data_IF_052687798890
#
_entry.id   IF_052687798890
#
_cell.length_a   1.000
_cell.length_b   1.000
_cell.length_c   1.000
_cell.angle_alpha   90.00
_cell.angle_beta   90.00
_cell.angle_gamma   90.00
#
_symmetry.space_group_name_H-M   'P 1'
#
loop_
_entity.id
_entity.type
_entity.pdbx_description
1 polymer ?
#
# COMPACT_ATOMS: atom_id res chain seq x y z
N UNK A 1 -28.61 41.94 56.64
CA UNK A 1 -28.97 43.15 56.16
C UNK A 1 -29.02 43.29 54.88
N UNK A 2 -30.67 43.65 54.03
CA UNK A 2 -31.82 43.44 55.20
C UNK A 2 -32.58 42.94 53.95
N UNK A 3 -33.45 41.93 54.28
CA UNK A 3 -34.90 41.75 54.31
C UNK A 3 -35.48 42.76 53.37
N UNK A 4 -36.88 42.27 52.74
CA UNK A 4 -38.00 42.45 53.07
C UNK A 4 -38.93 43.64 52.22
N UNK A 5 -39.98 43.29 51.76
CA UNK A 5 -41.26 42.24 51.67
C UNK A 5 -41.91 42.16 50.02
N UNK A 6 -43.39 40.91 50.33
CA UNK A 6 -44.26 41.10 49.34
C UNK A 6 -45.53 41.64 49.21
N UNK A 7 -46.36 41.66 48.81
CA UNK A 7 -47.75 41.12 49.02
C UNK A 7 -48.90 41.67 47.16
N UNK A 8 -48.96 40.87 46.72
CA UNK A 8 -50.96 40.41 46.60
C UNK A 8 -51.76 41.48 46.27
N UNK A 9 -52.11 41.16 45.02
CA UNK A 9 -53.78 41.26 44.94
C UNK A 9 -54.47 40.69 43.52
N UNK A 10 -54.61 40.00 43.16
CA UNK A 10 -56.32 39.40 42.76
C UNK A 10 -56.67 38.62 41.72
N UNK A 11 -57.85 37.87 41.91
CA UNK A 11 -58.42 36.85 43.02
C UNK A 11 -58.61 35.08 41.63
N UNK A 12 -58.87 34.23 42.75
CA UNK A 12 -59.16 32.90 42.15
C UNK A 12 -60.74 32.68 41.58
N UNK A 13 -60.49 32.29 40.70
CA UNK A 13 -61.75 31.67 39.78
C UNK A 13 -62.21 30.12 40.01
N UNK A 14 -62.58 29.65 40.88
CA UNK A 14 -62.87 27.77 40.95
C UNK A 14 -63.78 27.82 39.03
N UNK A 15 -63.44 26.40 39.29
CA UNK A 15 -64.05 25.89 38.18
C UNK A 15 -63.66 24.71 38.30
N UNK A 16 -64.95 23.55 38.76
CA UNK A 16 -65.01 22.57 38.61
C UNK A 16 -65.19 21.40 37.69
N UNK A 17 -64.65 20.29 37.31
CA UNK A 17 -64.25 19.36 36.45
C UNK A 17 -65.55 18.94 36.26
N UNK A 18 -66.41 19.40 35.59
CA UNK A 18 -67.48 18.27 34.58
C UNK A 18 -68.26 19.34 33.74
N UNK A 19 -68.50 18.21 32.47
CA UNK A 19 -69.04 19.35 31.48
C UNK A 19 -67.81 20.03 30.29
N UNK A 20 -66.66 19.15 29.35
CA UNK A 20 -66.44 19.40 27.91
C UNK A 20 -65.91 18.13 27.65
N UNK A 21 -66.89 17.16 27.85
CA UNK A 21 -66.73 15.68 26.66
C UNK A 21 -67.57 16.05 25.35
N UNK A 22 -66.36 15.69 24.34
CA UNK A 22 -67.43 16.24 22.79
C UNK A 22 -66.91 17.29 22.17
N UNK A 23 -65.47 17.49 22.04
CA UNK A 23 -65.07 18.39 20.98
C UNK A 23 -63.74 18.08 20.51
N UNK A 24 -63.67 17.00 20.65
CA UNK A 24 -61.80 17.05 19.38
C UNK A 24 -62.24 15.21 18.45
N UNK A 25 -61.64 15.52 17.82
CA UNK A 25 -62.05 14.09 17.33
C UNK A 25 -60.65 13.62 17.51
N UNK A 26 -60.41 12.27 17.69
CA UNK A 26 -59.03 11.33 17.97
C UNK A 26 -58.43 11.85 17.21
N UNK A 27 -57.24 12.18 17.45
CA UNK A 27 -55.95 11.92 17.00
C UNK A 27 -55.63 10.81 17.29
N UNK A 28 -55.80 9.83 16.46
CA UNK A 28 -55.13 8.94 16.78
C UNK A 28 -53.08 8.70 16.67
N UNK A 29 -52.56 9.13 17.96
CA UNK A 29 -51.43 9.19 18.01
C UNK A 29 -50.43 7.99 17.69
N UNK A 30 -50.53 7.80 16.54
CA UNK A 30 -49.62 6.57 16.15
C UNK A 30 -48.45 6.97 16.56
N UNK A 31 -48.30 6.50 17.82
CA UNK A 31 -46.66 6.42 17.83
C UNK A 31 -45.87 5.24 17.40
N UNK A 32 -45.03 5.54 16.85
CA UNK A 32 -44.37 4.63 15.84
C UNK A 32 -43.61 3.49 16.96
N UNK A 33 -44.44 2.84 16.60
CA UNK A 33 -44.00 1.37 17.75
C UNK A 33 -42.28 1.21 17.28
N UNK A 34 -41.69 1.70 18.72
CA UNK A 34 -40.23 1.51 18.98
C UNK A 34 -39.82 0.32 19.02
N UNK A 35 -39.47 -0.11 17.76
CA UNK A 35 -39.36 -1.50 17.70
C UNK A 35 -37.65 -1.85 18.70
N UNK A 36 -38.08 -2.27 19.39
CA UNK A 36 -37.27 -2.71 20.61
C UNK A 36 -36.44 -3.58 19.60
N UNK A 37 -35.32 -2.78 19.14
CA UNK A 37 -33.78 -3.61 18.79
C UNK A 37 -33.57 -5.02 19.44
N UNK A 38 -34.13 -6.30 19.55
CA UNK A 38 -33.87 -6.85 20.03
C UNK A 38 -32.38 -7.48 20.49
N UNK A 39 -32.33 -8.17 21.59
CA UNK A 39 -31.27 -8.32 22.62
C UNK A 39 -30.09 -8.96 21.43
N UNK A 40 -30.48 -9.81 20.74
CA UNK A 40 -29.35 -10.33 19.48
C UNK A 40 -29.35 -9.40 18.69
N UNK A 41 -30.20 -8.68 18.13
CA UNK A 41 -29.66 -7.61 16.75
C UNK A 41 -28.82 -6.43 17.55
N UNK A 42 -29.31 -6.15 18.59
CA UNK A 42 -28.09 -4.79 19.54
C UNK A 42 -26.45 -6.03 19.81
N UNK A 43 -26.24 -6.93 20.03
CA UNK A 43 -25.12 -7.88 19.99
C UNK A 43 -24.84 -8.15 18.51
N UNK A 44 -25.83 -8.05 17.45
CA UNK A 44 -24.88 -8.32 16.43
C UNK A 44 -24.48 -6.67 15.77
N UNK A 45 -25.30 -6.13 16.30
CA UNK A 45 -24.12 -4.74 15.79
C UNK A 45 -23.27 -3.90 16.63
N UNK A 46 -22.79 -4.64 17.90
CA UNK A 46 -21.95 -4.42 18.69
C UNK A 46 -20.76 -4.82 18.19
N UNK A 47 -21.04 -6.11 17.92
CA UNK A 47 -19.93 -7.03 17.33
C UNK A 47 -19.56 -6.42 15.89
N UNK A 48 -20.01 -6.36 14.90
CA UNK A 48 -19.80 -5.54 13.72
C UNK A 48 -19.00 -4.36 13.81
N UNK A 49 -19.64 -3.23 14.88
CA UNK A 49 -18.51 -2.04 15.46
C UNK A 49 -17.14 -2.48 15.80
N UNK A 50 -17.38 -3.25 17.09
CA UNK A 50 -16.40 -3.68 17.41
C UNK A 50 -14.74 -4.26 16.30
N UNK A 51 -15.22 -5.61 15.30
CA UNK A 51 -14.83 -5.73 14.66
C UNK A 51 -14.22 -4.81 13.36
N UNK A 52 -15.02 -3.61 12.67
CA UNK A 52 -14.41 -2.25 12.08
C UNK A 52 -13.49 -1.72 13.01
N UNK A 53 -13.68 -1.11 14.42
CA UNK A 53 -12.72 -0.43 15.45
C UNK A 53 -11.68 -1.20 15.16
N UNK A 54 -11.53 -2.64 15.33
CA UNK A 54 -10.15 -3.34 15.44
C UNK A 54 -9.46 -3.29 13.85
N UNK A 55 -10.02 -3.16 12.94
CA UNK A 55 -9.70 -3.25 11.36
C UNK A 55 -8.72 -2.25 11.52
N UNK A 56 -8.84 -1.30 12.37
CA UNK A 56 -8.47 0.20 11.68
C UNK A 56 -7.29 0.37 12.85
N UNK A 57 -7.57 -0.04 14.24
CA UNK A 57 -6.77 -0.06 15.21
C UNK A 57 -5.21 -1.23 14.63
N UNK A 58 -5.94 -2.29 13.68
CA UNK A 58 -4.72 -2.47 13.18
C UNK A 58 -4.14 -2.23 12.20
N UNK A 59 -4.79 -1.67 11.49
CA UNK A 59 -4.06 -0.37 10.34
C UNK A 59 -3.51 0.36 10.85
N UNK A 60 -3.82 1.09 11.80
CA UNK A 60 -2.66 2.24 12.53
C UNK A 60 -1.48 1.52 13.21
N UNK A 61 -1.35 0.44 13.69
CA UNK A 61 -0.47 -0.19 13.97
C UNK A 61 0.39 -0.73 12.58
N UNK A 62 -0.16 -1.09 12.19
CA UNK A 62 0.91 -1.13 10.90
C UNK A 62 1.29 -0.09 10.39
N UNK A 63 0.68 0.46 10.21
CA UNK A 63 0.96 1.83 9.33
C UNK A 63 1.93 2.86 10.44
N UNK A 64 1.92 2.60 11.43
CA UNK A 64 2.79 2.87 12.22
C UNK A 64 4.34 2.76 11.63
N UNK A 65 4.43 1.42 12.16
CA UNK A 65 5.26 0.08 11.81
C UNK A 65 6.40 0.99 10.24
N UNK A 66 5.36 0.69 9.44
CA UNK A 66 5.92 0.71 7.82
C UNK A 66 6.28 2.03 7.40
N UNK A 67 5.19 3.41 7.84
CA UNK A 67 5.08 4.61 7.32
C UNK A 67 6.18 5.27 8.21
N UNK A 68 6.14 5.23 9.28
CA UNK A 68 6.94 5.89 10.57
C UNK A 68 8.38 5.41 10.63
N UNK A 69 8.00 4.22 11.19
CA UNK A 69 9.48 3.24 11.65
C UNK A 69 10.25 2.49 10.40
N UNK A 70 9.76 2.41 8.99
CA UNK A 70 10.96 2.55 8.09
C UNK A 70 11.27 3.44 7.99
N UNK A 71 10.91 4.64 7.88
CA UNK A 71 11.36 5.91 7.67
C UNK A 71 12.52 6.05 9.04
N UNK A 72 12.17 6.10 10.04
CA UNK A 72 13.14 6.23 11.23
C UNK A 72 14.32 5.38 10.90
N UNK A 73 14.05 4.20 10.47
CA UNK A 73 15.12 3.13 10.32
C UNK A 73 16.41 3.51 9.04
N UNK A 74 15.69 4.14 8.14
CA UNK A 74 16.34 4.65 6.83
C UNK A 74 17.47 5.97 7.86
N UNK A 75 17.08 6.75 8.22
CA UNK A 75 17.37 8.05 9.07
C UNK A 75 18.48 7.35 9.82
N UNK A 76 18.04 6.29 10.83
CA UNK A 76 19.00 5.52 12.00
C UNK A 76 20.46 5.11 11.15
N UNK A 77 20.06 4.39 9.95
CA UNK A 77 21.28 4.14 9.44
C UNK A 77 22.17 5.03 8.77
N UNK A 78 21.53 6.14 8.03
CA UNK A 78 22.47 7.10 7.93
C UNK A 78 23.24 8.18 8.78
N UNK A 79 23.24 8.25 10.17
CA UNK A 79 23.31 8.43 11.00
C UNK A 79 24.14 8.28 12.01
N UNK A 80 24.17 7.08 12.67
CA UNK A 80 24.03 5.91 13.63
C UNK A 80 25.34 5.22 13.31
N UNK A 81 26.50 4.70 13.28
CA UNK A 81 27.50 4.02 13.14
C UNK A 81 27.37 2.78 13.48
N UNK A 82 26.80 2.15 14.72
CA UNK A 82 26.60 0.91 15.31
C UNK A 82 25.89 0.79 15.47
N UNK A 83 25.21 -0.04 14.61
CA UNK A 83 24.00 -0.76 14.66
C UNK A 83 23.83 -2.44 15.02
N UNK A 84 22.58 -2.31 15.39
CA UNK A 84 22.57 -3.92 15.76
C UNK A 84 21.19 -4.12 15.96
N UNK A 85 20.90 -5.43 16.03
CA UNK A 85 19.66 -6.28 15.49
C UNK A 85 18.32 -5.35 16.21
N UNK A 86 18.91 -4.95 17.35
CA UNK A 86 17.90 -4.80 18.46
C UNK A 86 17.76 -2.67 18.65
N UNK A 87 18.23 -1.92 17.35
CA UNK A 87 17.88 -1.06 16.94
C UNK A 87 16.42 -0.05 17.70
N UNK A 88 16.74 1.26 18.20
CA UNK A 88 14.94 2.11 18.10
C UNK A 88 14.26 1.69 17.59
N UNK A 89 14.81 1.78 15.92
CA UNK A 89 13.76 2.13 15.01
C UNK A 89 13.39 0.22 15.07
N UNK A 90 14.59 -0.50 14.38
CA UNK A 90 13.97 -2.24 14.22
C UNK A 90 13.13 -2.52 15.82
N UNK A 91 13.48 -2.39 16.59
CA UNK A 91 12.33 -2.44 18.51
C UNK A 91 10.83 -2.26 17.96
N UNK A 92 10.80 -0.94 17.73
CA UNK A 92 9.75 -0.03 17.14
C UNK A 92 8.67 -0.89 15.98
N UNK A 93 9.54 -0.99 15.08
CA UNK A 93 8.81 -1.71 13.76
C UNK A 93 8.52 -3.28 14.44
N UNK A 94 8.72 -4.09 15.12
CA UNK A 94 8.86 -5.62 15.73
C UNK A 94 7.58 -5.33 16.89
N UNK A 95 7.48 -4.29 18.12
CA UNK A 95 6.72 -4.39 18.48
C UNK A 95 5.01 -3.73 17.40
N UNK A 96 5.29 -2.88 17.08
CA UNK A 96 4.30 -2.70 15.86
C UNK A 96 3.63 -3.72 14.97
N UNK A 97 4.67 -4.17 14.51
CA UNK A 97 4.13 -5.58 13.72
C UNK A 97 3.70 -6.96 14.79
N UNK A 98 4.22 -7.52 15.23
CA UNK A 98 3.76 -8.04 16.01
C UNK A 98 2.84 -8.05 16.84
N UNK A 99 2.35 -6.86 17.33
CA UNK A 99 0.95 -5.94 17.78
C UNK A 99 -0.32 -6.45 16.82
N UNK A 100 0.08 -5.94 15.48
CA UNK A 100 -1.03 -6.21 14.17
C UNK A 100 -0.81 -7.74 13.79
N UNK A 101 0.05 -8.38 14.14
CA UNK A 101 -0.23 -9.67 13.76
C UNK A 101 -1.19 -10.21 14.98
N UNK A 102 -1.32 -9.91 16.52
CA UNK A 102 -1.71 -10.64 17.20
C UNK A 102 -3.17 -9.82 17.65
N UNK A 103 -3.56 -9.08 17.17
CA UNK A 103 -4.94 -8.58 16.65
C UNK A 103 -5.29 -9.29 15.55
N UNK A 104 -4.99 -9.49 14.12
CA UNK A 104 -5.28 -10.20 13.07
C UNK A 104 -5.91 -11.46 13.65
N UNK A 105 -4.84 -12.28 15.15
CA UNK A 105 -5.18 -13.35 14.71
C UNK A 105 -6.35 -13.76 15.86
N UNK A 106 -6.44 -12.67 17.02
CA UNK A 106 -7.19 -12.08 17.85
C UNK A 106 -8.87 -12.03 16.90
N UNK A 107 -8.92 -11.30 16.11
CA UNK A 107 -10.05 -11.23 15.34
C UNK A 107 -10.49 -12.62 14.56
N UNK A 108 -9.62 -13.10 13.92
CA UNK A 108 -9.65 -14.73 13.11
C UNK A 108 -10.35 -15.82 14.11
N UNK A 109 -9.32 -16.15 15.45
CA UNK A 109 -10.15 -16.79 16.21
C UNK A 109 -11.37 -16.25 17.08
N UNK A 110 -11.59 -15.17 17.27
CA UNK A 110 -13.34 -14.85 17.39
C UNK A 110 -14.05 -14.59 16.52
N UNK A 111 -15.39 -16.29 17.03
CA UNK A 111 -15.98 -16.06 15.91
C UNK A 111 -16.96 -14.53 15.63
N UNK A 112 -17.14 -14.18 16.76
CA UNK A 112 -18.20 -13.03 16.58
C UNK A 112 -17.48 -11.87 16.06
N UNK A 113 -16.20 -11.67 16.32
CA UNK A 113 -15.39 -10.77 15.14
C UNK A 113 -15.37 -10.99 13.68
N UNK A 114 -14.90 -12.01 13.63
CA UNK A 114 -14.28 -12.45 12.11
C UNK A 114 -15.55 -13.15 11.36
N UNK A 115 -16.87 -12.68 11.53
CA UNK A 115 -17.74 -12.68 10.88
C UNK A 115 -18.23 -12.04 9.89
N UNK A 116 -17.83 -10.75 10.10
CA UNK A 116 -18.04 -9.27 9.32
C UNK A 116 -16.69 -9.29 8.56
N UNK A 117 -15.58 -9.98 8.03
CA UNK A 117 -14.84 -9.72 7.22
C UNK A 117 -14.79 -10.61 5.75
N UNK A 118 -15.89 -10.85 5.60
CA UNK A 118 -16.58 -11.44 4.63
C UNK A 118 -16.21 -12.90 4.09
N UNK A 119 -15.91 -13.71 3.27
CA UNK A 119 -16.71 -15.09 3.04
C UNK A 119 -15.66 -16.16 3.84
N UNK A 120 -16.42 -17.03 4.47
CA UNK A 120 -15.23 -17.98 5.16
C UNK A 120 -14.94 -19.33 3.82
N UNK A 121 -13.33 -19.62 4.50
CA UNK A 121 -13.13 -20.60 3.45
C UNK A 121 -12.69 -21.79 4.87
N UNK A 122 -12.98 -22.63 4.11
CA UNK A 122 -12.25 -24.13 4.86
C UNK A 122 -11.50 -24.35 4.60
N UNK A 123 -9.98 -25.01 5.54
CA UNK A 123 -9.03 -25.11 5.78
C UNK A 123 -9.34 -26.77 6.29
N UNK A 124 -8.45 -27.65 6.01
CA UNK A 124 -8.44 -28.72 6.13
C UNK A 124 -8.31 -29.00 7.59
N UNK A 125 -7.47 -28.39 8.23
CA UNK A 125 -6.70 -28.63 9.84
C UNK A 125 -7.15 -27.36 10.52
N UNK A 126 -8.08 -26.76 10.07
CA UNK A 126 -9.07 -25.66 10.92
C UNK A 126 -10.13 -25.55 11.35
N UNK A 127 -10.73 -25.96 12.89
CA UNK A 127 -11.85 -26.68 12.58
C UNK A 127 -13.14 -25.65 12.65
N UNK A 128 -12.63 -24.04 12.16
CA UNK A 128 -14.00 -23.56 11.49
C UNK A 128 -13.22 -22.74 10.24
N UNK A 129 -14.35 -22.08 9.27
CA UNK A 129 -13.81 -21.21 8.69
C UNK A 129 -13.44 -19.91 9.11
N UNK A 130 -12.25 -19.38 8.20
CA UNK A 130 -11.63 -18.38 8.06
C UNK A 130 -11.99 -17.00 6.93
N UNK A 131 -12.07 -15.69 6.88
CA UNK A 131 -12.35 -14.80 5.81
C UNK A 131 -11.48 -15.15 5.24
N UNK A 132 -11.63 -14.98 3.46
CA UNK A 132 -10.29 -14.46 2.87
C UNK A 132 -9.63 -13.44 2.98
N UNK A 133 -10.21 -12.65 3.66
CA UNK A 133 -9.67 -11.22 3.57
C UNK A 133 -8.64 -11.49 4.99
N UNK A 134 -8.84 -11.95 6.21
CA UNK A 134 -8.00 -12.28 6.78
C UNK A 134 -6.93 -13.73 6.59
N UNK A 135 -6.94 -14.47 5.67
CA UNK A 135 -6.00 -15.13 5.20
C UNK A 135 -5.17 -14.41 4.51
N UNK A 136 -5.53 -13.92 3.73
CA UNK A 136 -4.55 -13.05 3.07
C UNK A 136 -3.72 -11.78 4.61
N UNK A 137 -4.32 -11.31 5.10
CA UNK A 137 -3.69 -10.64 5.55
C UNK A 137 -2.96 -10.76 7.17
N UNK A 138 -3.14 -11.84 7.43
CA UNK A 138 -2.51 -13.24 8.56
C UNK A 138 -1.33 -13.66 7.29
N UNK A 139 -1.11 -14.04 6.46
CA UNK A 139 -0.19 -14.96 5.37
C UNK A 139 0.45 -13.39 5.39
N UNK A 140 0.44 -12.37 5.15
CA UNK A 140 1.22 -11.57 4.62
C UNK A 140 2.54 -11.07 6.42
N UNK A 141 1.15 -10.73 7.27
CA UNK A 141 1.73 -10.76 8.67
C UNK A 141 2.86 -11.74 9.45
N UNK A 142 2.53 -13.06 8.76
CA UNK A 142 3.39 -14.18 9.09
C UNK A 142 4.82 -14.08 8.03
N UNK A 143 4.52 -13.85 7.24
CA UNK A 143 5.69 -14.12 6.13
C UNK A 143 6.87 -12.69 6.66
N UNK A 144 5.86 -11.40 6.61
CA UNK A 144 6.71 -10.47 7.54
C UNK A 144 7.64 -10.85 8.84
N UNK A 145 7.02 -11.43 9.63
CA UNK A 145 7.43 -12.22 10.84
C UNK A 145 8.60 -12.85 10.31
N UNK A 146 8.63 -14.07 9.46
CA UNK A 146 9.42 -14.89 8.92
C UNK A 146 10.77 -14.25 8.16
N UNK A 147 10.44 -12.68 7.78
CA UNK A 147 10.93 -11.70 6.76
C UNK A 147 12.65 -11.49 7.74
N UNK A 148 11.84 -11.06 9.33
CA UNK A 148 12.64 -10.12 10.61
C UNK A 148 13.82 -11.16 10.44
N UNK A 149 14.03 -12.49 10.69
CA UNK A 149 14.48 -13.43 11.00
C UNK A 149 15.59 -13.70 9.91
N UNK A 150 15.36 -13.83 8.57
CA UNK A 150 15.95 -13.69 7.41
C UNK A 150 16.70 -12.47 7.15
N UNK A 151 16.23 -11.15 7.38
CA UNK A 151 16.78 -10.16 7.35
C UNK A 151 18.33 -10.43 8.46
N UNK A 152 18.08 -10.17 9.61
CA UNK A 152 19.02 -10.89 10.56
C UNK A 152 19.81 -11.43 10.39
N UNK A 153 20.06 -12.49 9.27
CA UNK A 153 20.58 -13.62 8.79
C UNK A 153 21.55 -12.79 7.91
N UNK A 154 21.04 -12.16 6.89
CA UNK A 154 21.48 -11.37 5.63
C UNK A 154 22.58 -10.72 6.40
N UNK A 155 22.00 -9.85 7.24
CA UNK A 155 22.99 -8.39 7.86
C UNK A 155 24.35 -9.38 8.25
N UNK A 156 23.62 -10.30 9.08
CA UNK A 156 25.33 -10.78 9.99
C UNK A 156 26.19 -11.33 9.19
N UNK A 157 25.42 -12.41 7.48
CA UNK A 157 26.55 -12.55 7.06
C UNK A 157 27.26 -11.71 5.98
N UNK A 158 26.02 -10.63 5.26
CA UNK A 158 27.31 -9.83 4.40
C UNK A 158 27.02 -8.71 4.66
N UNK A 159 26.49 -8.17 5.87
CA UNK A 159 26.55 -6.78 6.50
C UNK A 159 25.44 -5.99 5.85
N UNK A 160 24.59 -4.45 5.92
CA UNK A 160 24.14 -3.51 5.38
C UNK A 160 24.05 -3.88 3.66
N UNK A 161 22.39 -4.64 3.91
CA UNK A 161 22.50 -5.50 2.52
C UNK A 161 20.86 -4.76 2.56
N UNK A 162 21.16 -3.61 1.07
CA UNK A 162 19.22 -3.31 0.76
C UNK A 162 19.67 -3.51 -0.87
N UNK A 163 19.90 -4.94 -1.84
CA UNK A 163 19.73 -5.04 -3.15
C UNK A 163 18.47 -4.93 -3.53
N UNK A 164 17.63 -4.67 -2.56
CA UNK A 164 15.74 -5.11 -2.84
C UNK A 164 15.64 -6.30 -3.51
N UNK A 165 16.48 -7.02 -3.87
CA UNK A 165 16.50 -8.48 -4.28
C UNK A 165 17.13 -9.69 -3.75
N UNK A 166 17.44 -9.40 -2.43
CA UNK A 166 17.56 -10.67 -1.21
C UNK A 166 16.38 -10.75 -0.87
N UNK A 167 16.73 -11.98 -0.16
CA UNK A 167 15.60 -12.93 -0.32
C UNK A 167 14.65 -11.89 1.34
N UNK A 168 15.13 -11.24 2.34
CA UNK A 168 14.65 -10.58 3.05
C UNK A 168 13.75 -9.19 2.33
N UNK A 169 14.35 -8.43 2.13
CA UNK A 169 14.23 -7.38 1.41
C UNK A 169 13.04 -7.40 0.09
N UNK A 170 13.40 -8.76 -0.50
CA UNK A 170 11.86 -8.92 -1.68
C UNK A 170 10.69 -9.39 -0.55
N UNK A 171 11.22 -10.07 -0.05
CA UNK A 171 10.01 -11.22 0.77
C UNK A 171 9.10 -9.91 1.81
N UNK A 172 9.68 -8.63 2.51
CA UNK A 172 9.39 -7.47 3.00
C UNK A 172 8.32 -6.50 1.73
N UNK A 173 9.08 -6.22 0.55
CA UNK A 173 8.29 -5.49 -0.16
C UNK A 173 6.94 -6.47 -0.51
N UNK A 174 7.02 -7.71 -0.51
CA UNK A 174 6.11 -8.83 -1.22
C UNK A 174 5.11 -8.91 -0.24
N UNK A 175 5.33 -8.66 1.58
CA UNK A 175 4.64 -8.86 2.36
C UNK A 175 3.29 -8.34 2.74
N UNK A 176 4.46 -6.87 2.82
CA UNK A 176 4.02 -5.58 2.77
C UNK A 176 2.65 -5.30 1.73
N UNK A 177 2.65 -5.83 0.24
CA UNK A 177 1.93 -5.52 -0.09
C UNK A 177 0.32 -6.60 -0.24
N UNK A 178 0.88 -7.85 0.05
CA UNK A 178 0.13 -9.04 0.56
C UNK A 178 -1.08 -8.44 1.75
N UNK A 179 -0.02 -7.59 2.58
CA UNK A 179 -0.89 -7.00 3.96
C UNK A 179 -2.06 -5.77 3.56
N UNK A 180 -1.72 -4.95 2.46
CA UNK A 180 -2.59 -4.32 1.73
C UNK A 180 -3.79 -4.55 1.17
N UNK A 181 -3.47 -5.70 0.47
CA UNK A 181 -4.35 -6.45 -0.43
C UNK A 181 -5.30 -7.33 1.00
N UNK A 182 -4.89 -7.71 2.02
CA UNK A 182 -5.62 -8.12 2.86
C UNK A 182 -6.52 -7.18 3.45
N UNK A 183 -6.00 -5.89 3.89
CA UNK A 183 -6.71 -4.50 4.34
C UNK A 183 -7.49 -3.63 3.72
N UNK A 184 -7.54 -3.68 2.32
CA UNK A 184 -8.63 -3.50 0.90
C UNK A 184 -9.41 -4.50 1.21
N UNK A 185 -9.51 -5.72 1.09
CA UNK A 185 -10.52 -6.52 1.68
C UNK A 185 -11.22 -6.74 2.45
N UNK A 186 -10.84 -6.55 3.31
CA UNK A 186 -11.32 -6.42 4.93
C UNK A 186 -11.97 -5.57 5.04
N UNK A 187 -11.47 -4.03 4.16
CA UNK A 187 -12.37 -3.04 4.42
C UNK A 187 -13.43 -3.26 3.38
N UNK A 188 -13.63 -3.68 2.33
CA UNK A 188 -14.42 -3.89 1.33
C UNK A 188 -15.74 -4.58 1.51
N UNK A 189 -15.41 -6.26 2.77
CA UNK A 189 -16.38 -6.59 3.60
C UNK A 189 -16.95 -5.76 4.36
N UNK A 190 -16.67 -4.78 4.92
CA UNK A 190 -17.76 -3.72 5.63
C UNK A 190 -18.25 -2.95 4.81
N UNK A 191 -18.28 -2.27 3.25
CA UNK A 191 -19.40 -2.03 2.52
C UNK A 191 -20.43 -1.98 2.91
N UNK A 192 -21.17 -2.71 3.53
CA UNK A 192 -22.58 -2.54 3.80
C UNK A 192 -22.60 -1.72 5.06
N UNK A 193 -21.85 -1.91 5.67
CA UNK A 193 -21.82 -1.17 7.27
C UNK A 193 -21.70 0.26 6.96
N UNK A 194 -20.67 0.29 6.41
CA UNK A 194 -20.01 1.81 6.27
C UNK A 194 -19.71 1.90 4.57
N UNK A 195 -20.34 2.67 3.71
CA UNK A 195 -20.24 2.76 2.49
C UNK A 195 -19.25 3.62 1.88
N UNK A 196 -18.27 2.69 1.27
CA UNK A 196 -16.94 3.26 0.58
C UNK A 196 -16.94 4.39 -0.46
N UNK A 197 -17.23 5.52 0.07
CA UNK A 197 -17.22 6.40 -0.73
C UNK A 197 -15.85 6.96 -1.73
N UNK A 198 -15.73 7.60 -2.73
CA UNK A 198 -14.71 8.01 -3.31
C UNK A 198 -13.41 8.14 -3.16
N UNK A 199 -13.32 8.94 -1.82
CA UNK A 199 -12.01 9.29 -1.56
C UNK A 199 -11.76 8.04 -0.73
N UNK A 200 -12.81 7.13 -0.16
CA UNK A 200 -11.46 5.78 0.28
C UNK A 200 -11.08 4.97 -0.76
N UNK A 201 -11.87 5.33 -2.09
CA UNK A 201 -10.89 4.28 -3.12
C UNK A 201 -10.21 4.88 -4.04
N UNK A 202 -10.19 6.24 -3.43
CA UNK A 202 -8.68 7.44 -3.86
C UNK A 202 -7.40 6.36 -2.82
N UNK A 203 -7.97 6.70 -2.19
CA UNK A 203 -6.83 6.07 -0.58
C UNK A 203 -5.99 4.56 -0.85
N UNK A 204 -7.40 3.90 -1.14
CA UNK A 204 -7.16 2.25 -1.31
C UNK A 204 -6.15 2.11 -2.69
N UNK A 205 -6.64 2.87 -3.63
CA UNK A 205 -6.37 3.21 -4.94
C UNK A 205 -4.09 3.51 -4.55
N UNK A 206 -3.93 4.30 -3.70
CA UNK A 206 -2.72 5.50 -3.77
C UNK A 206 -2.06 4.05 -2.91
N UNK A 207 -2.73 3.35 -2.07
CA UNK A 207 -1.73 2.23 -1.24
C UNK A 207 -1.58 1.17 -2.43
N UNK A 208 -2.13 0.66 -3.29
CA UNK A 208 -1.86 -0.30 -4.15
C UNK A 208 -0.86 0.00 -4.96
N UNK A 209 -1.05 1.47 -5.45
CA UNK A 209 0.19 2.06 -5.97
C UNK A 209 1.25 1.75 -5.51
N UNK A 210 1.15 2.22 -4.58
CA UNK A 210 2.48 2.38 -3.26
C UNK A 210 3.06 1.04 -2.73
N UNK A 211 2.56 0.53 -2.33
CA UNK A 211 3.03 -1.07 -2.80
C UNK A 211 3.26 -2.00 -3.21
N UNK A 212 2.52 -1.99 -4.49
CA UNK A 212 2.76 -2.75 -5.39
C UNK A 212 3.74 -2.64 -6.35
N UNK A 213 4.23 -1.51 -6.51
CA UNK A 213 5.43 -0.95 -6.97
C UNK A 213 6.68 -1.62 -6.59
N UNK A 214 6.95 -1.37 -5.57
CA UNK A 214 8.53 -1.68 -5.05
C UNK A 214 8.29 -3.19 -5.19
N UNK A 215 7.29 -3.88 -4.87
CA UNK A 215 7.47 -5.28 -4.77
C UNK A 215 7.61 -5.74 -6.65
N UNK A 216 7.05 -4.99 -7.88
CA UNK A 216 7.14 -5.44 -8.72
C UNK A 216 9.00 -5.10 -9.10
N UNK A 217 9.11 -3.80 -8.59
CA UNK A 217 10.89 -3.19 -9.53
C UNK A 217 11.54 -3.61 -8.87
N UNK A 218 11.20 -3.95 -7.61
CA UNK A 218 13.12 -4.19 -6.67
C UNK A 218 13.89 -3.39 -6.65
N UNK A 219 15.06 -3.34 -7.08
CA UNK A 219 16.12 -2.14 -6.74
C UNK A 219 15.42 -0.83 -7.79
N UNK A 220 14.82 -1.15 -9.03
CA UNK A 220 14.38 0.20 -9.47
C UNK A 220 13.59 1.15 -9.23
N UNK A 221 12.79 0.79 -7.75
CA UNK A 221 11.66 1.20 -7.21
C UNK A 221 12.72 2.67 -6.47
N UNK A 222 14.13 2.47 -5.80
CA UNK A 222 14.81 3.28 -5.34
C UNK A 222 15.74 4.03 -6.06
N UNK A 223 16.75 3.05 -7.23
CA UNK A 223 17.66 3.09 -7.49
C UNK A 223 17.27 4.07 -9.48
N UNK A 224 17.79 5.08 -9.25
CA UNK A 224 17.29 5.66 -10.38
C UNK A 224 18.64 6.17 -11.65
N UNK A 225 19.38 6.42 -10.78
CA UNK A 225 20.36 6.67 -11.73
C UNK A 225 21.79 6.26 -11.06
N UNK A 226 22.94 6.16 -12.03
CA UNK A 226 24.38 5.94 -11.30
C UNK A 226 24.78 7.04 -10.87
N UNK A 227 24.09 7.98 -10.55
CA UNK A 227 25.07 9.45 -10.45
C UNK A 227 23.86 9.65 -8.86
N UNK A 228 22.97 8.67 -8.70
CA UNK A 228 22.40 8.48 -7.47
C UNK A 228 23.07 7.56 -7.00
N UNK A 229 23.51 6.43 -6.69
CA UNK A 229 24.19 4.95 -6.46
C UNK A 229 25.55 5.86 -5.85
N UNK A 230 26.09 6.62 -6.61
CA UNK A 230 27.33 7.17 -6.31
C UNK A 230 27.23 7.79 -5.10
N UNK A 231 26.02 8.86 -5.73
CA UNK A 231 26.18 9.79 -4.10
C UNK A 231 25.64 9.07 -2.63
N UNK A 232 24.84 8.38 -3.12
CA UNK A 232 24.25 7.62 -1.82
C UNK A 232 26.03 6.66 -1.44
N UNK A 233 26.46 5.72 -1.82
CA UNK A 233 28.16 5.29 -2.02
C UNK A 233 28.97 6.37 -1.23
N UNK A 234 28.83 7.43 -1.60
CA UNK A 234 29.75 8.52 -0.70
C UNK A 234 29.29 9.47 0.56
N UNK A 235 28.33 8.46 1.10
CA UNK A 235 27.49 9.19 2.76
C UNK A 235 28.29 9.27 3.13
N UNK A 236 29.53 9.84 4.21
CA UNK A 236 30.47 9.53 5.16
C UNK A 236 30.26 8.34 5.71
N UNK A 237 28.96 8.16 6.07
CA UNK A 237 29.09 6.79 7.22
C UNK A 237 29.23 5.08 6.37
N UNK A 238 28.44 5.86 5.53
CA UNK A 238 28.18 4.51 4.00
C UNK A 238 29.59 4.28 3.55
N UNK A 239 30.59 5.39 3.10
CA UNK A 239 32.00 5.56 2.62
C UNK A 239 32.80 4.41 3.88
N UNK A 240 32.60 4.17 5.28
CA UNK A 240 33.04 3.67 6.11
C UNK A 240 32.54 2.05 6.27
N UNK A 241 31.71 1.53 5.56
CA UNK A 241 31.23 0.48 5.68
C UNK A 241 30.96 -0.09 4.37
N UNK A 242 32.25 -1.35 4.95
CA UNK A 242 32.61 -2.04 3.82
C UNK A 242 31.85 -3.34 2.91
N UNK A 243 30.83 -3.62 3.72
CA UNK A 243 29.29 -4.32 3.48
C UNK A 243 28.49 -3.48 2.45
N UNK A 244 28.22 -1.96 2.98
CA UNK A 244 27.65 -1.45 2.41
C UNK A 244 28.21 -0.93 0.60
N UNK A 245 29.31 -0.60 1.00
CA UNK A 245 30.30 -0.48 -0.23
C UNK A 245 30.07 -1.55 -1.29
N UNK A 246 30.21 -2.63 -0.85
CA UNK A 246 30.06 -3.92 -1.78
C UNK A 246 28.79 -3.80 -2.32
N UNK A 247 27.44 -3.61 -1.45
CA UNK A 247 25.95 -3.55 -2.39
C UNK A 247 26.34 -2.53 -3.39
N UNK A 248 26.97 -1.18 -3.02
CA UNK A 248 26.75 -0.21 -4.29
C UNK A 248 27.72 -0.31 -5.40
N UNK A 249 28.90 -1.30 -4.91
CA UNK A 249 29.10 -1.67 -6.11
C UNK A 249 28.78 -2.95 -7.62
N UNK A 250 27.68 -3.72 -6.37
CA UNK A 250 26.72 -4.16 -6.92
C UNK A 250 25.96 -3.52 -7.88
N UNK A 251 25.34 -2.79 -7.65
CA UNK A 251 24.62 -1.96 -8.67
C UNK A 251 25.06 -1.15 -9.93
N UNK A 252 26.97 -0.68 -9.47
CA UNK A 252 27.60 -0.34 -10.35
C UNK A 252 27.70 -1.31 -11.35
N UNK A 253 28.17 -2.66 -10.92
CA UNK A 253 28.96 -3.68 -12.20
C UNK A 253 27.83 -4.12 -12.63
N UNK A 254 26.25 -4.59 -12.48
CA UNK A 254 25.22 -4.97 -12.77
C UNK A 254 24.25 -4.28 -13.31
N UNK A 255 24.95 -2.40 -13.40
CA UNK A 255 23.98 -1.49 -13.78
C UNK A 255 22.53 -1.43 -13.29
N UNK A 256 22.70 -1.92 -12.05
CA UNK A 256 20.64 -1.80 -11.58
C UNK A 256 20.61 -0.83 -11.19
N UNK A 257 20.08 0.05 -12.27
CA UNK A 257 19.49 0.96 -12.27
C UNK A 257 18.56 1.50 -13.25
N UNK A 258 17.28 2.43 -12.86
CA UNK A 258 16.05 2.70 -14.17
C UNK A 258 16.66 3.12 -15.31
N UNK A 259 17.91 4.26 -15.34
CA UNK A 259 18.64 4.17 -16.47
C UNK A 259 19.55 3.20 -17.07
N UNK A 260 20.05 2.48 -16.92
CA UNK A 260 21.08 1.35 -17.06
C UNK A 260 20.41 0.17 -17.50
N UNK A 261 19.64 0.01 -16.99
CA UNK A 261 19.34 -1.29 -17.17
C UNK A 261 18.04 -1.88 -18.13
N UNK A 262 18.54 -2.51 -18.62
CA UNK A 262 17.21 -3.14 -19.81
C UNK A 262 16.33 -3.86 -19.40
N UNK A 263 15.91 -4.58 -18.00
CA UNK A 263 14.42 -4.87 -17.61
C UNK A 263 13.83 -3.85 -16.84
N UNK A 264 13.87 -2.82 -16.73
CA UNK A 264 13.49 -1.72 -15.96
C UNK A 264 11.81 -1.16 -17.10
N UNK A 265 12.34 -1.10 -18.46
CA UNK A 265 11.13 -0.48 -19.21
C UNK A 265 10.22 -1.75 -19.25
N UNK A 266 10.35 -3.36 -19.28
CA UNK A 266 9.66 -4.53 -19.59
C UNK A 266 8.73 -4.35 -17.61
N UNK A 267 9.85 -4.15 -16.73
CA UNK A 267 9.22 -4.52 -15.16
C UNK A 267 8.30 -3.03 -14.82
N UNK A 268 8.77 -1.97 -15.11
CA UNK A 268 7.91 -1.10 -14.94
C UNK A 268 6.51 -0.98 -16.21
N UNK A 269 6.43 -1.61 -17.37
CA UNK A 269 5.25 -1.93 -17.87
C UNK A 269 4.55 -3.08 -17.53
N UNK A 270 5.09 -4.16 -17.08
CA UNK A 270 4.42 -5.03 -15.89
C UNK A 270 3.37 -4.40 -14.53
N UNK A 271 4.29 -3.39 -13.98
CA UNK A 271 3.59 -2.48 -12.65
C UNK A 271 2.61 -1.63 -13.09
N UNK A 272 2.68 -1.02 -14.15
CA UNK A 272 1.70 -0.38 -15.02
C UNK A 272 0.49 -0.96 -15.24
N UNK A 273 0.57 -2.15 -16.29
CA UNK A 273 -0.40 -3.09 -16.57
C UNK A 273 -1.12 -3.20 -15.32
N UNK A 274 -0.68 -3.89 -14.31
CA UNK A 274 -1.32 -4.74 -12.94
C UNK A 274 -1.87 -3.16 -12.31
N UNK A 275 -0.85 -2.08 -11.79
CA UNK A 275 -1.73 -0.90 -11.68
C UNK A 275 -3.25 -0.52 -12.30
N UNK A 276 -3.48 -0.43 -13.89
CA UNK A 276 -4.56 -0.17 -14.51
C UNK A 276 -5.20 -1.31 -14.52
N UNK A 277 -5.14 -2.45 -14.30
CA UNK A 277 -6.52 -3.52 -13.92
C UNK A 277 -6.63 -3.60 -12.45
N UNK A 278 -6.16 -3.19 -11.44
CA UNK A 278 -6.55 -3.46 -10.60
C UNK A 278 -6.95 -1.84 -9.94
N UNK A 279 -6.08 -0.67 -10.14
CA UNK A 279 -7.52 0.57 -10.12
C UNK A 279 -8.99 0.59 -10.76
N UNK A 280 -9.11 -0.05 -12.21
CA UNK A 280 -9.83 -0.41 -12.66
C UNK A 280 -10.59 -1.35 -12.28
N UNK A 281 -10.56 -2.18 -11.79
CA UNK A 281 -11.73 -3.61 -11.18
C UNK A 281 -11.75 -2.40 -9.51
N UNK A 282 -11.07 -2.08 -8.90
CA UNK A 282 -11.26 -1.40 -7.73
C UNK A 282 -12.38 0.05 -8.02
N UNK A 283 -12.48 0.88 -8.30
CA UNK A 283 -13.53 1.50 -9.04
C UNK A 283 -13.47 1.91 -10.41
N UNK A 284 -14.49 1.93 -10.72
CA UNK A 284 -15.08 2.03 -12.63
C UNK A 284 -14.86 3.53 -13.08
N UNK A 285 -15.12 4.77 -11.91
CA UNK A 285 -15.19 5.84 -11.84
C UNK A 285 -14.02 6.52 -12.05
N UNK A 286 -14.10 7.31 -13.66
CA UNK A 286 -12.92 7.86 -14.27
C UNK A 286 -12.03 8.84 -13.61
N UNK A 287 -12.66 9.39 -12.40
CA UNK A 287 -11.71 10.83 -11.36
C UNK A 287 -11.07 9.56 -10.76
N UNK A 288 -11.70 8.15 -10.00
CA UNK A 288 -10.21 7.86 -8.67
C UNK A 288 -9.34 7.03 -9.99
N UNK A 289 -9.45 6.36 -11.21
CA UNK A 289 -8.97 5.86 -12.48
C UNK A 289 -7.66 7.05 -12.52
N UNK A 290 -8.24 8.13 -12.76
CA UNK A 290 -6.99 9.22 -13.83
C UNK A 290 -6.51 10.12 -12.31
N UNK A 291 -7.18 10.58 -11.09
CA UNK A 291 -7.10 10.96 -9.87
C UNK A 291 -5.62 10.24 -8.96
N UNK A 292 -6.00 8.59 -8.84
CA UNK A 292 -4.65 7.86 -8.66
C UNK A 292 -3.53 7.74 -8.65
N UNK A 293 -3.45 8.05 -10.46
CA UNK A 293 -1.98 7.86 -10.99
C UNK A 293 -1.52 9.20 -10.75
N UNK A 294 -1.80 10.60 -10.97
CA UNK A 294 -1.75 11.87 -10.75
C UNK A 294 -1.24 11.84 -9.36
N UNK A 295 -1.63 11.53 -8.29
CA UNK A 295 -1.42 11.76 -6.93
C UNK A 295 -0.23 11.60 -6.55
N UNK A 296 -0.12 9.82 -6.78
CA UNK A 296 1.03 9.15 -6.86
C UNK A 296 2.32 9.67 -7.25
N UNK A 297 1.79 9.92 -8.66
CA UNK A 297 3.06 10.60 -9.67
C UNK A 297 3.82 11.92 -8.53
N UNK A 298 2.41 12.79 -7.91
CA UNK A 298 3.09 13.91 -7.23
C UNK A 298 3.65 13.67 -6.22
N UNK A 299 3.58 12.08 -5.34
CA UNK A 299 3.96 11.70 -4.20
C UNK A 299 5.12 11.18 -4.41
N UNK A 300 5.47 10.41 -5.51
CA UNK A 300 7.09 10.01 -5.51
C UNK A 300 7.68 11.72 -5.99
N UNK A 301 7.46 12.41 -7.31
CA UNK A 301 8.49 13.29 -7.44
C UNK A 301 8.45 14.10 -6.19
N UNK A 302 7.90 14.16 -5.15
CA UNK A 302 7.74 14.95 -4.17
C UNK A 302 9.39 14.04 -3.39
N UNK A 303 9.44 13.23 -2.91
CA UNK A 303 10.13 12.38 -2.44
C UNK A 303 11.20 12.11 -3.24
N UNK A 304 11.23 12.10 -4.69
CA UNK A 304 12.68 12.14 -5.08
C UNK A 304 13.36 13.71 -5.21
N UNK A 305 12.76 14.59 -4.90
CA UNK A 305 12.96 15.97 -4.86
C UNK A 305 13.55 15.97 -3.31
N UNK A 306 13.39 15.49 -1.92
CA UNK A 306 13.38 15.31 -0.86
C UNK A 306 14.87 14.56 -0.72
N UNK A 307 14.95 13.50 -1.89
CA UNK A 307 16.40 12.96 -2.04
C UNK A 307 17.59 13.36 -2.10
N UNK A 308 17.09 14.22 -4.04
CA UNK A 308 18.07 14.90 -3.86
C UNK A 308 18.68 16.26 -3.33
N UNK A 309 18.09 17.00 -2.60
CA UNK A 309 17.80 18.11 -1.33
C UNK A 309 18.71 17.25 -0.04
N UNK A 310 18.28 16.12 0.45
CA UNK A 310 18.62 15.44 1.36
C UNK A 310 20.81 15.04 0.83
N UNK A 311 20.69 14.71 -0.06
CA UNK A 311 22.07 14.33 -0.56
C UNK A 311 23.29 15.21 -1.04
N UNK A 312 22.79 16.78 -0.83
CA UNK A 312 23.04 17.62 -1.55
C UNK A 312 23.60 18.04 -2.91
N UNK A 313 22.97 17.07 -4.14
CA UNK A 313 22.86 17.01 -4.96
C UNK A 313 23.48 17.80 -5.94
N UNK A 314 24.78 18.36 -6.28
CA UNK A 314 24.74 19.12 -7.46
C UNK A 314 24.83 20.64 -6.05
N UNK A 315 25.49 20.63 -5.09
CA UNK A 315 25.47 20.95 -3.69
C UNK A 315 24.41 21.74 -3.56
N UNK A 316 23.23 21.25 -3.88
CA UNK A 316 21.48 21.98 -3.34
C UNK A 316 21.84 22.21 -1.96
N UNK A 317 21.61 23.07 -1.01
CA UNK A 317 21.33 23.30 0.57
C UNK A 317 19.79 23.88 0.60
N UNK A 318 19.50 24.04 -0.26
CA UNK A 318 18.23 24.72 0.16
C UNK A 318 16.63 24.16 -1.35
N UNK A 319 15.76 23.27 -0.67
CA UNK A 319 14.85 22.97 -1.82
C UNK A 319 13.99 23.73 -2.42
N UNK A 320 14.83 25.29 -2.85
CA UNK A 320 14.41 26.14 -4.24
C UNK A 320 15.47 25.85 -4.77
N UNK A 321 16.54 25.38 -4.75
CA UNK A 321 17.57 24.87 -5.53
C UNK A 321 17.63 24.06 -6.67
N UNK A 322 16.66 23.09 -5.92
CA UNK A 322 16.33 21.84 -7.04
C UNK A 322 16.12 22.44 -8.16
N UNK A 323 15.15 23.41 -8.55
CA UNK A 323 14.12 24.16 -9.86
C UNK A 323 15.71 24.12 -11.33
N UNK A 324 16.72 24.67 -11.26
CA UNK A 324 17.42 24.48 -12.42
C UNK A 324 18.19 23.13 -12.84
N UNK A 325 18.15 22.02 -12.03
CA UNK A 325 18.22 20.84 -12.08
C UNK A 325 17.40 19.87 -12.40
N UNK A 326 15.64 20.44 -12.24
CA UNK A 326 14.63 19.58 -12.38
C UNK A 326 14.86 19.56 -14.57
N UNK A 327 15.20 20.50 -14.65
CA UNK A 327 14.82 21.11 -16.80
C UNK A 327 16.25 20.10 -17.29
N UNK A 328 17.33 20.18 -16.44
CA UNK A 328 18.53 19.19 -17.07
C UNK A 328 18.51 17.68 -17.39
N UNK A 329 17.84 17.22 -15.97
CA UNK A 329 17.82 15.56 -15.72
C UNK A 329 16.71 15.09 -15.46
N UNK A 330 15.76 14.89 -15.97
CA UNK A 330 14.88 14.86 -15.97
C UNK A 330 14.41 13.82 -14.76
N UNK A 331 15.53 12.39 -15.12
CA UNK A 331 15.66 11.30 -14.57
C UNK A 331 15.84 11.08 -13.05
N UNK A 332 16.21 12.36 -12.92
CA UNK A 332 16.65 12.75 -11.09
C UNK A 332 15.00 12.31 -10.33
N UNK A 333 13.56 12.97 -11.02
CA UNK A 333 13.04 13.37 -10.33
C UNK A 333 11.26 13.18 -11.30
N UNK A 334 11.03 12.85 -12.38
CA UNK A 334 10.30 12.07 -13.41
C UNK A 334 9.79 10.96 -12.68
N UNK A 335 8.87 10.70 -12.06
CA UNK A 335 7.98 9.31 -11.95
C UNK A 335 8.14 8.25 -12.91
N UNK A 336 7.46 7.33 -12.98
CA UNK A 336 7.29 5.84 -13.98
C UNK A 336 5.59 6.86 -14.65
N UNK A 337 5.52 6.87 -16.00
CA UNK A 337 4.76 7.80 -16.46
C UNK A 337 3.13 6.70 -16.56
N UNK A 338 2.75 6.19 -15.35
CA UNK A 338 1.38 5.46 -15.26
C UNK A 338 0.46 6.26 -15.92
N UNK A 339 0.64 7.90 -15.66
CA UNK A 339 -0.49 8.57 -15.48
C UNK A 339 -0.89 9.06 -17.08
N UNK A 340 0.53 8.89 -18.02
CA UNK A 340 0.41 9.12 -19.30
C UNK A 340 -0.18 7.49 -19.65
N UNK A 341 -0.20 6.47 -19.55
CA UNK A 341 -0.93 4.94 -19.65
C UNK A 341 -1.73 5.22 -19.53
N UNK A 342 -2.62 5.69 -17.96
CA UNK A 342 -3.66 5.51 -17.92
C UNK A 342 -4.56 6.55 -18.58
N UNK A 343 -4.29 8.12 -19.09
CA UNK A 343 -5.16 9.03 -19.83
C UNK A 343 -4.98 8.22 -20.95
N UNK A 344 -3.87 7.50 -21.78
CA UNK A 344 -3.79 7.17 -22.85
C UNK A 344 -4.95 5.62 -23.21
N UNK A 345 -4.99 5.09 -21.95
CA UNK A 345 -6.03 3.72 -21.77
C UNK A 345 -7.58 4.27 -21.77
N UNK A 346 -7.67 5.54 -21.08
CA UNK A 346 -8.94 5.99 -21.05
C UNK A 346 -9.49 6.41 -22.82
N UNK A 347 -8.79 7.43 -23.09
CA UNK A 347 -8.87 7.65 -24.52
C UNK A 347 -9.21 6.67 -25.78
N UNK A 348 -8.19 5.96 -25.65
CA UNK A 348 -8.17 4.51 -26.55
C UNK A 348 -9.56 3.47 -26.18
N UNK A 349 -9.98 3.63 -24.71
CA UNK A 349 -11.15 3.05 -24.83
C UNK A 349 -12.45 3.30 -24.98
N UNK A 350 -12.30 4.62 -25.71
CA UNK A 350 -13.56 5.22 -26.53
C UNK A 350 -13.92 5.39 -28.20
N UNK A 351 -12.24 4.24 -28.62
CA UNK A 351 -12.43 3.32 -29.97
C UNK A 351 -13.13 1.95 -29.99
N UNK A 352 -13.00 2.01 -31.43
CA UNK A 352 -12.93 0.50 -31.81
C UNK A 352 -12.32 -0.82 -31.44
N UNK A 353 -11.06 -0.62 -30.38
CA UNK A 353 -10.18 -1.14 -30.37
C UNK A 353 -10.71 -2.20 -29.30
N UNK A 354 -10.39 -3.87 -29.57
CA UNK A 354 -9.75 -4.26 -27.91
C UNK A 354 -9.40 -4.11 -27.31
N UNK A 355 -9.72 -4.56 -26.14
CA UNK A 355 -9.05 -4.22 -25.08
C UNK A 355 -7.56 -4.60 -25.02
N UNK A 356 -7.12 -5.77 -25.68
CA UNK A 356 -5.63 -6.49 -25.77
C UNK A 356 -4.92 -5.43 -26.61
N UNK A 357 -5.24 -5.00 -27.61
CA UNK A 357 -5.16 -4.05 -28.76
C UNK A 357 -4.98 -3.09 -27.97
N UNK A 358 -5.65 -2.33 -26.74
CA UNK A 358 -5.79 -1.14 -26.33
C UNK A 358 -4.57 -1.13 -25.11
N UNK A 359 -4.30 -2.55 -24.63
CA UNK A 359 -3.49 -2.94 -23.46
C UNK A 359 -1.69 -2.51 -24.33
N UNK A 360 -1.64 -3.63 -25.51
CA UNK A 360 -0.59 -3.60 -26.24
C UNK A 360 0.16 -2.17 -26.53
N UNK A 361 -0.76 -1.12 -26.96
CA UNK A 361 -0.75 0.32 -28.05
C UNK A 361 -0.10 1.21 -26.03
N UNK A 362 -0.65 1.00 -25.23
CA UNK A 362 -0.49 1.76 -24.13
C UNK A 362 0.83 1.44 -23.65
N UNK A 363 1.15 -0.35 -23.56
CA UNK A 363 2.64 -0.58 -23.28
C UNK A 363 3.50 0.16 -23.90
N UNK A 364 3.73 -0.34 -24.95
CA UNK A 364 4.34 0.67 -26.27
C UNK A 364 4.38 2.08 -25.99
N UNK A 365 3.97 3.09 -25.99
CA UNK A 365 3.48 4.19 -25.63
C UNK A 365 4.30 4.81 -24.50
N UNK A 366 4.04 4.12 -23.12
CA UNK A 366 4.77 3.78 -21.98
C UNK A 366 5.83 3.73 -22.08
N UNK A 367 6.45 2.67 -22.54
CA UNK A 367 7.80 2.31 -23.09
C UNK A 367 8.76 3.49 -23.77
N UNK A 368 8.29 4.10 -24.74
CA UNK A 368 8.53 5.45 -25.23
C UNK A 368 8.62 6.04 -24.32
N UNK A 369 7.84 6.40 -23.37
CA UNK A 369 7.90 7.55 -22.43
C UNK A 369 8.74 7.70 -21.31
N UNK A 370 9.16 6.12 -21.12
CA UNK A 370 10.32 5.57 -20.14
C UNK A 370 11.13 5.62 -20.54
N UNK A 371 11.49 5.18 -21.95
CA UNK A 371 12.28 5.48 -22.37
C UNK A 371 13.45 6.84 -22.60
N UNK A 372 12.46 8.22 -23.17
CA UNK A 372 12.36 9.46 -23.28
C UNK A 372 12.99 9.88 -21.79
N UNK A 373 12.63 9.43 -20.76
CA UNK A 373 12.68 9.60 -19.25
C UNK A 373 14.03 9.65 -19.07
N UNK A 374 14.54 8.27 -18.64
CA UNK A 374 15.25 7.30 -18.18
C UNK A 374 16.49 7.11 -19.09
N UNK A 375 16.28 6.60 -19.64
CA UNK A 375 17.60 6.14 -20.64
C UNK A 375 18.07 7.26 -21.73
N UNK A 376 19.35 6.55 -21.85
CA UNK A 376 20.49 7.65 -23.06
C UNK A 376 20.81 6.65 -24.26
N UNK A 377 20.66 5.74 -24.35
CA UNK A 377 21.51 5.02 -24.97
C UNK A 377 20.04 4.50 -26.39
N UNK A 378 20.21 4.91 -27.42
CA UNK A 378 19.62 4.64 -28.51
C UNK A 378 18.69 3.48 -28.86
N UNK A 379 19.62 2.45 -28.54
CA UNK A 379 18.81 0.98 -28.73
C UNK A 379 18.25 0.49 -27.66
N UNK A 380 17.77 1.18 -27.00
CA UNK A 380 16.82 0.98 -25.62
C UNK A 380 15.38 1.48 -25.38
N UNK A 381 15.47 2.15 -27.21
CA UNK A 381 14.20 2.68 -27.36
C UNK A 381 13.36 1.13 -28.16
N UNK A 382 13.87 0.60 -27.94
CA UNK A 382 13.44 -0.91 -28.65
C UNK A 382 13.17 -1.73 -27.54
N UNK A 383 13.47 -1.34 -26.26
CA UNK A 383 12.64 -2.11 -24.86
C UNK A 383 11.21 -1.74 -24.88
N UNK A 384 10.56 -0.98 -25.63
CA UNK A 384 9.37 -0.46 -25.91
C UNK A 384 8.15 -1.36 -26.64
N UNK A 385 9.16 -2.28 -27.37
CA UNK A 385 8.33 -3.73 -28.10
C UNK A 385 7.94 -4.61 -27.08
N UNK A 386 9.07 -5.21 -26.12
CA UNK A 386 8.19 -6.07 -24.99
C UNK A 386 7.61 -5.47 -23.77
N UNK A 387 7.38 -3.93 -23.72
CA UNK A 387 7.04 -3.29 -22.98
C UNK A 387 5.08 -3.78 -23.41
N UNK A 388 4.85 -3.31 -24.56
CA UNK A 388 3.62 -4.05 -25.44
C UNK A 388 3.55 -5.25 -25.18
N UNK A 389 4.15 -5.86 -24.77
CA UNK A 389 4.01 -7.41 -24.45
C UNK A 389 4.00 -7.66 -22.78
N UNK A 390 4.40 -7.32 -22.22
CA UNK A 390 4.81 -7.09 -20.21
C UNK A 390 3.18 -5.98 -20.20
N UNK A 391 3.08 -5.03 -20.28
CA UNK A 391 2.22 -4.65 -19.73
C UNK A 391 0.29 -5.21 -20.19
N UNK A 392 -0.04 -6.06 -20.92
CA UNK A 392 -0.76 -6.74 -20.96
C UNK A 392 -0.67 -8.00 -20.10
N UNK A 393 0.33 -8.62 -19.51
CA UNK A 393 0.89 -9.58 -19.04
C UNK A 393 0.49 -9.00 -17.35
N UNK A 394 0.74 -7.47 -17.28
CA UNK A 394 0.08 -7.01 -15.89
C UNK A 394 -1.26 -7.37 -15.89
N UNK A 395 -1.64 -6.70 -16.44
CA UNK A 395 -3.54 -6.57 -16.26
C UNK A 395 -3.83 -7.97 -16.22
N UNK A 396 -2.93 -8.77 -16.78
CA UNK A 396 -3.54 -9.91 -16.70
C UNK A 396 -3.13 -10.56 -15.13
N UNK A 397 -2.19 -10.21 -14.48
CA UNK A 397 -2.02 -10.55 -12.27
C UNK A 397 -2.89 -9.36 -11.85
N UNK A 398 -2.99 -7.87 -12.31
CA UNK A 398 -3.73 -7.32 -11.71
C UNK A 398 -5.37 -8.09 -11.85
N UNK A 399 -5.85 -8.34 -12.61
CA UNK A 399 -7.43 -9.01 -12.35
C UNK A 399 -7.25 -10.02 -11.53
N UNK A 400 -6.03 -11.51 -11.80
CA UNK A 400 -5.99 -12.08 -10.79
C UNK A 400 -5.52 -12.08 -9.34
N UNK A 401 -4.79 -11.11 -9.00
CA UNK A 401 -5.08 -10.12 -7.63
C UNK A 401 -6.16 -9.57 -7.06
N UNK A 402 -7.02 -8.82 -8.13
CA UNK A 402 -8.47 -8.42 -7.65
C UNK A 402 -9.25 -9.88 -7.58
N UNK A 403 -9.70 -10.78 -8.28
CA UNK A 403 -9.90 -12.09 -7.75
C UNK A 403 -10.06 -12.71 -6.55
N UNK A 404 -8.71 -12.66 -6.22
CA UNK A 404 -8.35 -12.92 -4.77
C UNK A 404 -9.13 -12.41 -3.69
N UNK A 405 -9.47 -10.75 -3.95
CA UNK A 405 -10.14 -9.61 -2.91
C UNK A 405 -11.71 -10.10 -3.23
N UNK A 406 -12.24 -10.38 -4.40
CA UNK A 406 -13.53 -10.17 -4.67
C UNK A 406 -13.94 -11.85 -4.47
N UNK A 407 -13.17 -12.74 -5.22
CA UNK A 407 -14.03 -14.72 -4.88
C UNK A 407 -12.52 -14.84 -4.47
N UNK A 408 -12.35 -15.07 -2.91
CA UNK A 408 -11.14 -15.56 -2.26
C UNK A 408 -11.44 -17.33 -2.25
N UNK A 409 -10.70 -18.28 -3.34
CA UNK A 409 -10.51 -19.61 -3.01
C UNK A 409 -9.92 -19.91 -2.30
N UNK A 410 -9.36 -21.36 -1.77
CA UNK A 410 -8.66 -21.66 -0.77
C UNK A 410 -6.77 -21.81 -1.61
N UNK A 411 -7.50 -22.58 -3.15
CA UNK A 411 -6.51 -22.61 -3.90
C UNK A 411 -5.69 -21.39 -4.02
N UNK A 412 -6.79 -20.75 -4.72
CA UNK A 412 -5.77 -19.29 -5.12
C UNK A 412 -4.94 -18.48 -4.03
N UNK A 413 -5.74 -18.75 -2.94
CA UNK A 413 -5.10 -18.10 -2.15
C UNK A 413 -3.25 -18.53 -1.44
N UNK A 414 -3.47 -19.77 -1.42
CA UNK A 414 -2.58 -19.93 -1.07
C UNK A 414 -1.33 -20.44 -1.64
N UNK A 415 -1.92 -20.85 -3.75
CA UNK A 415 -0.77 -20.26 -4.49
C UNK A 415 -0.33 -18.77 -4.81
N UNK A 416 -1.06 -17.85 -4.25
CA UNK A 416 -0.44 -16.55 -3.85
C UNK A 416 0.20 -16.13 -2.85
N UNK A 417 -0.16 -16.83 -1.65
CA UNK A 417 0.68 -16.75 -0.45
C UNK A 417 2.13 -17.23 -0.94
N UNK A 418 2.24 -18.80 -1.42
CA UNK A 418 3.31 -19.10 -1.26
C UNK A 418 4.64 -18.48 -2.65
N UNK A 419 3.58 -17.95 -3.43
CA UNK A 419 4.55 -17.12 -5.12
C UNK A 419 5.03 -16.23 -3.82
N UNK A 420 3.96 -15.30 -3.13
CA UNK A 420 4.35 -13.89 -3.04
C UNK A 420 5.19 -14.06 -2.24
N UNK A 421 5.02 -14.56 -1.07
CA UNK A 421 5.33 -14.38 0.27
C UNK A 421 6.61 -15.94 0.66
N UNK A 422 7.10 -16.97 -0.85
CA UNK A 422 7.81 -17.76 -0.89
C UNK A 422 8.58 -17.44 -2.05
N UNK A 423 8.21 -18.20 -2.74
CA UNK A 423 8.71 -18.34 -4.16
C UNK A 423 9.72 -17.34 -4.73
N UNK A 424 8.84 -15.94 -4.83
CA UNK A 424 9.41 -14.85 -5.76
C UNK A 424 10.83 -14.28 -4.95
N UNK A 425 10.85 -14.39 -3.53
CA UNK A 425 11.70 -14.12 -2.72
C UNK A 425 12.98 -14.98 -2.65
N UNK A 426 12.54 -16.27 -3.16
CA UNK A 426 13.90 -17.40 -3.15
C UNK A 426 14.52 -17.40 -4.51
N UNK A 427 13.42 -17.12 -5.38
CA UNK A 427 14.22 -17.07 -6.59
C UNK A 427 15.18 -15.41 -6.94
N UNK A 428 14.79 -14.68 -6.60
CA UNK A 428 15.56 -13.14 -6.37
C UNK A 428 16.88 -13.37 -5.44
N UNK A 429 16.53 -14.10 -4.18
CA UNK A 429 17.57 -14.16 -3.94
C UNK A 429 18.42 -14.93 -4.26
N UNK A 430 18.20 -16.37 -4.68
CA UNK A 430 19.74 -16.69 -5.99
C UNK A 430 19.80 -15.80 -6.61
N UNK A 431 19.72 -14.74 -7.49
CA UNK A 431 19.71 -14.04 -8.08
C UNK A 431 21.22 -12.62 -7.47
N UNK A 432 20.03 -12.28 -6.25
CA UNK A 432 21.13 -11.65 -5.52
C UNK A 432 22.23 -12.27 -5.05
N UNK A 433 22.64 -13.53 -4.41
CA UNK A 433 23.87 -14.63 -3.90
C UNK A 433 24.46 -14.47 -4.85
N UNK A 434 24.05 -14.51 -6.61
CA UNK A 434 24.83 -14.76 -7.89
C UNK A 434 25.85 -13.43 -8.14
N UNK A 435 24.69 -12.35 -8.01
CA UNK A 435 25.50 -10.93 -8.14
C UNK A 435 26.44 -10.24 -7.07
N UNK A 436 26.51 -10.78 -6.06
CA UNK A 436 27.33 -10.88 -4.59
C UNK A 436 28.39 -11.30 -5.25
N UNK A 437 28.34 -12.43 -5.51
CA UNK A 437 29.21 -13.42 -5.60
C UNK A 437 30.53 -13.13 -6.77
N UNK A 438 29.62 -12.74 -7.60
CA UNK A 438 30.03 -11.89 -9.36
C UNK A 438 31.04 -10.91 -9.05
N UNK A 439 30.53 -10.12 -7.89
CA UNK A 439 30.87 -8.65 -7.65
C UNK A 439 32.60 -8.69 -7.13
N UNK A 440 33.71 -7.33 -7.63
CA UNK A 440 34.63 -8.25 -6.72
C UNK A 440 34.75 -7.61 -5.39
#
# INVERSE_FOLDING_TARGET
>A
MQQTTPMAELPAANFSPSETEHLFPEVECIIPELQTVSSSQAKQMAGQIWAYRLLWVTFFFFFASTGAGKLWDRFWHATVRFDTFWSPPHFFVFVMTATSGLLVATIAFTPQLRAWYGPGIRFPFIPFKVPGSLVVLGGGLVALTITIMFDNFWHSTYGLDETQWSVPHCMLGWSWFTIIIGFIAARLAFQNYRPVNWITHLVMALLLLEFLCPAILGPFYLMYSPHLVNALKNIPIVTTEPSAQHMYRIYEHFGLTRQTHPLYIPFAALFAGTALALLRRLNMRKRVFLLAPLLWSVLLMGRDWYTLYFLHYDGIRKITEIGPILLKEPSLWMPIPILIASVLYVLLRHTSFQDNRILIVTGIVFGICTFAIWHTAPWMLLLALPAGATLPLGAWLGNFLYDIIEKPRLETLMRFLLATCAQIPAVLGIVDLFMRRATP
#
